data_IF_420131834407
#
_entry.id   IF_420131834407
#
_cell.length_a   1.000
_cell.length_b   1.000
_cell.length_c   1.000
_cell.angle_alpha   90.00
_cell.angle_beta   90.00
_cell.angle_gamma   90.00
#
_symmetry.space_group_name_H-M   'P 1'
#
loop_
_entity.id
_entity.type
_entity.pdbx_description
1 polymer ?
#
# COMPACT_ATOMS: atom_id res chain seq x y z
N UNK A 1 -18.57 29.75 6.62
CA UNK A 1 -18.13 28.86 5.17
C UNK A 1 -19.56 27.84 5.34
N UNK A 2 -19.99 27.93 3.70
CA UNK A 2 -21.07 26.69 3.59
C UNK A 2 -20.45 25.20 3.51
N UNK A 3 -21.09 24.91 4.83
CA UNK A 3 -20.73 23.16 5.27
C UNK A 3 -20.94 22.36 4.09
N UNK A 4 -21.86 22.46 2.82
CA UNK A 4 -22.30 21.59 1.95
C UNK A 4 -20.95 21.40 1.49
N UNK A 5 -21.14 19.96 0.55
CA UNK A 5 -20.26 19.83 -0.40
C UNK A 5 -20.56 20.23 -1.60
N UNK A 6 -19.97 21.28 -2.18
CA UNK A 6 -19.73 21.72 -3.60
C UNK A 6 -19.75 20.22 -4.83
N UNK A 7 -20.49 20.38 -5.87
CA UNK A 7 -19.54 18.66 -6.64
C UNK A 7 -18.50 19.14 -7.09
N UNK A 8 -17.71 20.35 -6.94
CA UNK A 8 -16.44 19.71 -8.13
C UNK A 8 -15.92 19.02 -6.66
N UNK A 9 -15.68 19.03 -5.18
CA UNK A 9 -15.40 18.09 -4.58
C UNK A 9 -15.30 17.17 -4.88
N UNK A 10 -16.08 16.48 -5.49
CA UNK A 10 -16.26 14.39 -5.91
C UNK A 10 -15.65 14.40 -7.55
N UNK A 11 -15.50 13.46 -7.25
CA UNK A 11 -15.69 12.42 -8.88
C UNK A 11 -16.81 12.99 -9.62
N UNK A 12 -16.79 13.05 -10.87
CA UNK A 12 -17.85 13.43 -11.65
C UNK A 12 -18.44 12.35 -11.80
N UNK A 13 -19.84 12.29 -12.25
CA UNK A 13 -20.79 11.00 -12.57
C UNK A 13 -20.14 10.22 -13.48
N UNK A 14 -20.01 8.73 -13.66
CA UNK A 14 -19.90 8.11 -14.40
C UNK A 14 -18.30 8.27 -14.55
N UNK A 15 -17.38 9.00 -13.73
CA UNK A 15 -15.94 8.67 -14.19
C UNK A 15 -15.23 6.92 -13.41
N UNK A 16 -15.95 7.26 -12.32
CA UNK A 16 -16.04 5.94 -10.99
C UNK A 16 -16.99 5.55 -11.43
N UNK A 17 -16.41 3.54 -11.37
CA UNK A 17 -17.11 2.12 -10.92
C UNK A 17 -17.73 2.82 -9.28
N UNK A 18 -19.08 2.36 -8.92
CA UNK A 18 -18.94 2.20 -7.16
C UNK A 18 -17.82 1.89 -6.68
N UNK A 19 -17.29 0.81 -6.93
CA UNK A 19 -16.37 0.19 -5.88
C UNK A 19 -15.05 1.11 -6.23
N UNK A 20 -14.55 2.23 -7.15
CA UNK A 20 -13.62 2.91 -6.98
C UNK A 20 -14.12 4.26 -6.10
N UNK A 21 -15.24 4.37 -6.61
CA UNK A 21 -15.96 5.93 -5.67
C UNK A 21 -15.93 5.43 -4.34
N UNK A 22 -16.30 4.27 -3.52
CA UNK A 22 -16.23 4.09 -2.60
C UNK A 22 -15.27 4.23 -1.84
N UNK A 23 -14.04 3.85 -2.47
CA UNK A 23 -12.77 3.32 -2.14
C UNK A 23 -12.26 5.31 -1.76
N UNK A 24 -12.55 5.52 -3.18
CA UNK A 24 -11.43 6.71 -2.75
C UNK A 24 -12.63 8.13 -1.65
N UNK A 25 -13.65 7.78 -1.43
CA UNK A 25 -14.62 8.43 -0.53
C UNK A 25 -14.45 8.14 1.17
N UNK A 26 -13.70 7.25 1.47
CA UNK A 26 -13.19 6.01 2.61
C UNK A 26 -11.87 6.38 2.70
N UNK A 27 -11.55 6.95 4.06
CA UNK A 27 -10.31 7.19 4.38
C UNK A 27 -10.13 6.58 6.04
N UNK A 28 -9.13 6.49 6.08
CA UNK A 28 -8.51 6.36 7.49
C UNK A 28 -7.30 7.21 8.06
N UNK A 29 -8.22 7.91 9.11
CA UNK A 29 -7.71 8.97 9.97
C UNK A 29 -6.43 8.20 11.03
N UNK A 30 -5.26 8.72 10.89
CA UNK A 30 -4.50 7.92 12.16
C UNK A 30 -3.67 9.20 13.11
N UNK A 31 -3.76 8.89 14.37
CA UNK A 31 -2.88 9.85 14.81
C UNK A 31 -3.63 10.41 16.64
N UNK A 32 -2.84 11.14 17.18
CA UNK A 32 -3.74 11.36 18.65
C UNK A 32 -4.78 12.32 18.41
N UNK A 33 -4.78 13.58 17.35
CA UNK A 33 -5.88 13.68 16.98
C UNK A 33 -7.04 12.98 16.88
N UNK A 34 -7.29 11.75 16.40
CA UNK A 34 -8.29 10.80 15.67
C UNK A 34 -8.75 10.07 17.32
N UNK A 35 -9.70 9.70 17.14
CA UNK A 35 -10.44 9.69 18.58
C UNK A 35 -10.06 8.07 18.45
N UNK A 36 -9.52 7.23 19.72
CA UNK A 36 -9.12 5.89 19.27
C UNK A 36 -8.10 5.77 18.53
N UNK A 37 -7.16 6.76 18.14
CA UNK A 37 -5.98 6.38 16.96
C UNK A 37 -5.91 6.62 15.80
N UNK A 38 -6.90 5.58 15.76
CA UNK A 38 -6.76 4.88 14.01
C UNK A 38 -8.46 4.96 13.85
N UNK A 39 -8.67 5.60 12.39
CA UNK A 39 -9.98 4.82 12.52
C UNK A 39 -10.37 5.26 11.12
N UNK A 40 -11.52 4.08 10.27
CA UNK A 40 -12.29 4.36 8.99
C UNK A 40 -13.19 5.69 9.35
N UNK A 41 -13.01 6.20 8.08
CA UNK A 41 -13.75 8.14 7.89
C UNK A 41 -14.63 7.73 6.44
N UNK A 42 -15.24 8.84 6.79
CA UNK A 42 -16.05 8.53 4.91
C UNK A 42 -15.82 10.15 4.80
N UNK A 43 -15.47 10.39 3.63
CA UNK A 43 -15.84 12.03 3.08
C UNK A 43 -16.98 12.33 3.21
N UNK A 44 -17.27 13.61 3.36
CA UNK A 44 -18.55 14.82 3.31
C UNK A 44 -18.51 15.52 2.30
N UNK A 45 -17.51 16.27 2.92
CA UNK A 45 -17.53 17.48 2.20
C UNK A 45 -16.04 17.89 1.75
N UNK A 46 -16.02 19.41 1.18
CA UNK A 46 -14.28 19.91 1.13
C UNK A 46 -13.81 19.37 1.77
N UNK A 47 -13.80 19.94 3.03
CA UNK A 47 -12.72 19.57 4.40
C UNK A 47 -13.49 18.54 5.32
N UNK A 48 -14.61 18.15 5.16
CA UNK A 48 -14.62 17.27 6.21
C UNK A 48 -15.26 15.50 6.18
N UNK A 49 -14.82 15.26 7.14
CA UNK A 49 -14.63 13.78 7.40
C UNK A 49 -15.52 13.12 8.47
N UNK A 50 -16.46 12.16 8.63
CA UNK A 50 -17.09 12.17 9.71
C UNK A 50 -17.24 10.74 9.97
N UNK A 51 -17.62 10.01 10.92
CA UNK A 51 -17.64 8.45 11.46
C UNK A 51 -18.25 7.64 10.15
N UNK A 52 -17.43 6.53 10.02
CA UNK A 52 -18.78 5.26 9.46
C UNK A 52 -19.20 4.61 10.10
N UNK A 53 -20.62 4.52 9.66
CA UNK A 53 -21.80 3.93 9.46
C UNK A 53 -22.11 2.71 10.88
N UNK A 54 -20.83 2.30 11.21
CA UNK A 54 -20.60 0.95 12.40
C UNK A 54 -20.22 1.96 13.81
N UNK A 55 -20.34 3.31 13.65
CA UNK A 55 -20.03 3.88 15.08
C UNK A 55 -21.02 4.59 15.47
N UNK A 56 -20.91 4.31 16.98
CA UNK A 56 -22.52 5.31 17.58
C UNK A 56 -22.18 6.23 18.02
N UNK A 57 -21.24 7.33 18.08
CA UNK A 57 -20.58 8.09 18.66
C UNK A 57 -20.65 9.29 17.12
N UNK A 58 -20.98 10.40 16.69
CA UNK A 58 -20.99 11.41 15.78
C UNK A 58 -19.30 11.70 15.81
N UNK A 59 -19.20 11.26 14.84
CA UNK A 59 -17.32 11.73 15.19
C UNK A 59 -17.29 12.87 13.37
N UNK A 60 -17.04 13.90 13.82
CA UNK A 60 -16.99 14.90 12.67
C UNK A 60 -15.10 15.79 12.79
N UNK A 61 -14.33 15.43 11.60
CA UNK A 61 -13.14 16.29 11.24
C UNK A 61 -12.95 17.08 10.53
N UNK A 62 -12.35 17.90 10.74
CA UNK A 62 -11.91 19.11 9.54
C UNK A 62 -10.29 18.35 9.19
N UNK A 63 -10.35 18.21 7.79
CA UNK A 63 -9.24 17.51 7.21
C UNK A 63 -8.15 18.66 7.69
N UNK A 64 -8.41 19.70 6.82
CA UNK A 64 -7.10 21.11 7.17
C UNK A 64 -7.88 21.87 7.66
N UNK A 65 -7.16 22.21 8.75
CA UNK A 65 -7.36 23.98 9.68
C UNK A 65 -5.94 24.25 10.27
N UNK A 66 -6.46 25.64 10.75
CA UNK A 66 -5.49 26.46 11.58
C UNK A 66 -3.77 25.71 11.08
N UNK A 67 -3.55 25.88 9.93
CA UNK A 67 -2.03 25.61 9.58
C UNK A 67 -1.78 24.39 9.63
N UNK A 68 -2.81 23.32 9.79
CA UNK A 68 -2.20 22.00 9.96
C UNK A 68 -3.56 21.11 9.26
N UNK A 69 -2.96 19.86 8.90
CA UNK A 69 -3.57 18.68 8.06
C UNK A 69 -3.76 17.41 8.40
N UNK A 70 -4.54 16.98 9.29
CA UNK A 70 -4.92 15.65 9.81
C UNK A 70 -4.68 14.94 9.16
N UNK A 71 -3.76 13.80 9.28
CA UNK A 71 -3.31 12.22 8.77
C UNK A 71 -4.32 11.41 8.69
N UNK A 72 -5.22 11.51 7.05
CA UNK A 72 -5.94 10.34 6.47
C UNK A 72 -5.08 10.04 5.39
N UNK A 73 -5.10 8.77 5.25
CA UNK A 73 -5.37 8.06 3.79
C UNK A 73 -6.31 7.37 3.21
N UNK A 74 -6.16 7.05 2.18
CA UNK A 74 -7.51 5.87 2.04
C UNK A 74 -7.01 4.71 2.49
N UNK A 75 -7.62 4.05 3.22
CA UNK A 75 -7.76 2.77 4.02
C UNK A 75 -6.85 1.71 3.22
N UNK A 76 -6.89 1.70 2.22
CA UNK A 76 -5.70 0.35 1.73
C UNK A 76 -4.16 0.94 1.58
N UNK A 77 -4.00 2.57 1.54
CA UNK A 77 -2.87 3.31 1.61
C UNK A 77 -2.11 2.64 2.93
N UNK A 78 -3.43 2.98 3.99
CA UNK A 78 -2.82 3.56 5.44
C UNK A 78 -2.81 1.44 6.22
N UNK A 79 -3.04 0.66 5.31
CA UNK A 79 -2.64 -0.64 5.59
C UNK A 79 -1.57 -0.64 5.25
N UNK A 80 -1.27 -0.55 4.17
CA UNK A 80 0.52 -0.57 3.03
C UNK A 80 1.64 0.09 4.18
N UNK A 81 0.90 1.25 4.84
CA UNK A 81 1.76 1.70 5.47
C UNK A 81 2.03 1.00 7.19
N UNK A 82 1.01 0.91 7.36
CA UNK A 82 0.99 -0.03 8.39
C UNK A 82 1.93 -1.26 8.41
N UNK A 83 1.55 -2.21 7.62
CA UNK A 83 2.85 -2.94 6.69
C UNK A 83 4.15 -2.90 6.98
N UNK A 84 4.44 -1.94 5.75
CA UNK A 84 6.10 -0.79 6.22
C UNK A 84 6.68 -0.62 7.05
N UNK A 85 5.84 0.02 8.18
CA UNK A 85 5.98 -0.30 10.17
C UNK A 85 5.79 -1.38 10.93
N UNK A 86 5.24 -2.45 9.83
CA UNK A 86 5.14 -3.93 10.95
C UNK A 86 4.15 -3.92 11.83
N UNK A 87 3.31 -2.74 11.84
CA UNK A 87 2.25 -2.23 12.75
C UNK A 87 0.46 -2.52 11.93
N UNK A 88 0.33 -3.74 11.55
CA UNK A 88 -0.73 -4.29 10.91
C UNK A 88 -1.88 -4.93 12.03
N UNK A 89 -1.17 -5.06 13.38
CA UNK A 89 -1.95 -5.60 14.33
C UNK A 89 -2.41 -4.77 14.95
N UNK A 90 -3.86 -4.15 15.95
CA UNK A 90 -4.12 -3.66 16.45
C UNK A 90 -3.83 -3.71 18.02
N UNK A 91 -2.61 -3.29 18.61
CA UNK A 91 -2.18 -3.41 19.44
C UNK A 91 -1.87 -2.11 20.38
N UNK A 92 -1.54 -1.66 21.33
CA UNK A 92 -1.26 -0.39 22.23
C UNK A 92 0.29 -0.01 21.22
N UNK A 93 1.09 -0.88 21.48
CA UNK A 93 2.54 -0.92 20.91
C UNK A 93 2.91 -0.37 19.49
N UNK A 94 2.54 -0.80 18.32
CA UNK A 94 2.14 -0.44 17.03
C UNK A 94 1.25 0.76 16.79
N UNK A 95 0.05 0.95 17.78
CA UNK A 95 -0.70 1.67 17.78
C UNK A 95 -0.05 3.72 18.32
N UNK A 96 1.09 3.01 19.28
CA UNK A 96 1.89 3.93 19.65
C UNK A 96 3.23 4.73 17.96
N UNK A 97 3.33 3.59 18.06
CA UNK A 97 4.25 3.97 16.56
C UNK A 97 3.81 4.36 15.19
N UNK A 98 2.42 4.67 15.19
CA UNK A 98 1.72 5.22 14.01
C UNK A 98 1.47 6.30 14.60
N UNK A 99 1.11 6.81 15.49
CA UNK A 99 0.65 8.10 15.91
C UNK A 99 1.94 8.98 16.48
N UNK A 100 3.13 8.30 16.06
CA UNK A 100 4.13 8.94 16.52
C UNK A 100 5.06 9.30 15.30
N UNK A 101 4.41 9.07 14.04
CA UNK A 101 4.72 9.26 12.81
C UNK A 101 4.81 10.66 12.53
N UNK A 102 3.74 11.43 12.17
CA UNK A 102 3.66 12.61 12.39
C UNK A 102 4.29 13.68 13.57
N UNK A 103 4.52 12.99 14.49
CA UNK A 103 5.16 13.51 15.78
C UNK A 103 6.68 13.71 15.83
N UNK A 104 7.26 12.62 14.17
CA UNK A 104 8.73 12.72 14.46
C UNK A 104 9.17 13.33 13.18
N UNK A 105 8.46 12.93 12.00
CA UNK A 105 8.88 13.53 10.72
C UNK A 105 7.97 15.23 10.53
N UNK A 106 7.10 15.51 11.01
CA UNK A 106 5.78 16.43 11.51
C UNK A 106 4.59 16.19 10.71
N UNK A 107 3.87 17.40 11.54
CA UNK A 107 2.81 17.67 10.46
C UNK A 107 2.88 17.66 9.06
N UNK A 108 1.34 17.22 8.41
CA UNK A 108 1.14 17.20 6.97
C UNK A 108 0.97 18.76 6.73
N UNK A 109 1.46 19.09 5.40
CA UNK A 109 1.26 20.11 4.71
C UNK A 109 -0.17 20.88 4.42
N UNK A 110 -0.08 21.72 3.71
CA UNK A 110 -1.49 22.26 3.71
C UNK A 110 -1.68 22.36 2.22
N UNK A 111 -2.78 23.00 1.68
CA UNK A 111 -2.63 23.29 0.32
C UNK A 111 -2.78 22.46 -0.98
N UNK A 112 -1.58 22.59 -1.31
CA UNK A 112 -1.13 21.62 -2.97
C UNK A 112 -0.35 20.68 -2.16
N UNK A 113 0.08 20.68 -0.50
CA UNK A 113 0.87 19.60 0.10
C UNK A 113 -0.11 19.01 1.07
N UNK A 114 -1.31 19.75 0.95
CA UNK A 114 -2.62 18.53 1.70
C UNK A 114 -2.16 17.50 1.92
N UNK A 115 -2.38 16.60 3.18
CA UNK A 115 -1.75 15.38 3.26
C UNK A 115 -0.44 14.44 3.29
N UNK A 116 0.55 15.29 2.68
CA UNK A 116 1.86 14.78 2.61
C UNK A 116 2.96 15.38 3.52
N UNK A 117 3.48 14.07 4.32
CA UNK A 117 4.27 14.53 5.31
C UNK A 117 5.51 15.38 5.04
N UNK A 118 5.90 15.98 5.95
CA UNK A 118 7.62 16.86 5.59
C UNK A 118 8.71 15.73 5.07
N UNK A 119 9.27 16.39 4.59
CA UNK A 119 10.69 15.30 3.93
C UNK A 119 10.74 13.97 2.95
N UNK A 120 9.48 13.83 2.70
CA UNK A 120 9.12 12.71 2.11
C UNK A 120 8.95 13.03 0.76
N UNK A 121 9.89 12.44 -0.08
CA UNK A 121 10.23 12.19 -1.50
C UNK A 121 9.09 11.61 -2.31
N UNK A 122 8.20 12.01 -2.41
CA UNK A 122 7.01 11.24 -3.14
C UNK A 122 7.21 11.23 -4.67
N UNK A 123 7.97 12.22 -5.25
CA UNK A 123 8.28 12.69 -6.26
C UNK A 123 9.36 11.88 -7.06
N UNK A 124 10.38 11.45 -6.31
CA UNK A 124 11.20 10.68 -6.23
C UNK A 124 11.12 9.50 -6.26
N UNK A 125 10.49 8.51 -5.61
CA UNK A 125 10.05 7.31 -5.57
C UNK A 125 9.09 6.64 -6.06
N UNK A 126 9.28 5.35 -6.67
CA UNK A 126 8.05 4.33 -7.16
C UNK A 126 8.40 4.37 -8.61
N UNK A 127 6.79 5.12 -9.29
CA UNK A 127 6.43 5.50 -10.26
C UNK A 127 6.92 7.24 -10.58
N UNK A 128 7.49 8.06 -9.79
CA UNK A 128 8.23 9.26 -9.80
C UNK A 128 6.75 10.29 -10.42
N UNK A 129 5.55 10.33 -9.56
CA UNK A 129 4.44 10.83 -10.01
C UNK A 129 4.08 12.51 -9.24
N UNK A 130 4.43 13.61 -9.69
CA UNK A 130 4.06 14.71 -8.81
C UNK A 130 2.24 15.26 -8.97
N UNK A 131 1.24 15.02 -8.04
CA UNK A 131 0.08 14.85 -7.62
C UNK A 131 -0.34 16.25 -7.57
N UNK A 132 0.41 17.38 -7.57
CA UNK A 132 0.27 19.04 -6.98
C UNK A 132 -0.45 19.49 -8.12
N UNK A 133 -0.02 19.40 -9.30
CA UNK A 133 -0.92 19.97 -10.46
C UNK A 133 -2.18 19.67 -10.42
N UNK A 134 -2.74 18.32 -9.74
CA UNK A 134 -4.24 18.04 -10.00
C UNK A 134 -5.16 18.64 -8.94
N UNK A 135 -4.00 19.55 -7.92
CA UNK A 135 -5.24 20.24 -6.70
C UNK A 135 -4.81 21.66 -6.77
N UNK A 136 -6.18 22.23 -7.12
CA UNK A 136 -6.02 23.78 -6.80
C UNK A 136 -6.52 23.72 -5.88
N UNK A 137 -5.55 25.16 -5.36
CA UNK A 137 -5.37 25.94 -3.81
C UNK A 137 -6.75 26.89 -3.87
N UNK A 138 -6.98 27.34 -3.01
CA UNK A 138 -7.99 28.32 -2.82
C UNK A 138 -7.16 29.67 -2.29
N UNK A 139 -7.37 30.91 -1.97
CA UNK A 139 -7.17 32.30 -1.63
C UNK A 139 -6.27 32.11 -0.16
N UNK A 140 -5.08 32.78 0.18
CA UNK A 140 -4.81 32.17 1.31
C UNK A 140 -6.11 33.24 2.86
N UNK A 141 -6.30 32.16 3.69
CA UNK A 141 -6.76 32.10 4.09
C UNK A 141 -8.18 31.44 4.39
N UNK A 142 -8.43 30.61 3.10
CA UNK A 142 -9.36 29.88 3.04
C UNK A 142 -8.90 27.99 3.21
N UNK A 143 -8.32 27.55 4.12
CA UNK A 143 -7.93 26.42 4.57
C UNK A 143 -9.26 25.69 4.24
N UNK A 144 -8.24 24.69 3.11
CA UNK A 144 -9.48 22.93 3.23
C UNK A 144 -10.73 22.98 2.29
N UNK A 145 -10.57 24.27 1.24
CA UNK A 145 -11.48 24.26 0.32
C UNK A 145 -10.61 24.13 -1.11
N UNK A 146 -9.63 23.09 -0.91
CA UNK A 146 -8.83 22.46 -1.76
C UNK A 146 -9.68 21.71 -2.65
N UNK A 147 -9.69 21.44 -3.85
CA UNK A 147 -10.36 20.65 -4.97
C UNK A 147 -8.97 20.17 -6.11
N UNK A 148 -9.48 18.46 -6.10
CA UNK A 148 -9.20 17.70 -7.06
C UNK A 148 -9.49 18.02 -8.33
N UNK A 149 -8.56 18.21 -9.07
CA UNK A 149 -8.94 18.19 -10.40
C UNK A 149 -9.31 16.28 -11.44
N UNK A 150 -10.27 15.79 -11.02
CA UNK A 150 -10.60 14.71 -10.79
C UNK A 150 -10.60 14.06 -13.24
N UNK A 151 -11.22 15.63 -13.37
CA UNK A 151 -10.85 15.35 -14.94
C UNK A 151 -10.05 15.55 -15.66
N UNK A 152 -8.87 16.44 -15.27
CA UNK A 152 -7.46 16.52 -15.39
C UNK A 152 -6.65 14.88 -15.32
N UNK A 153 -6.80 14.60 -14.30
CA UNK A 153 -6.25 12.80 -14.13
C UNK A 153 -6.57 12.22 -14.82
N UNK A 154 -7.89 12.42 -15.32
CA UNK A 154 -8.23 11.05 -16.13
C UNK A 154 -8.08 11.07 -17.47
N UNK A 155 -7.53 12.56 -17.70
CA UNK A 155 -7.29 12.72 -19.68
C UNK A 155 -5.84 12.46 -19.46
N UNK A 156 -4.97 12.49 -18.51
CA UNK A 156 -3.61 12.41 -18.64
C UNK A 156 -2.87 11.63 -18.46
N UNK A 157 -1.49 10.99 -18.76
CA UNK A 157 -1.11 9.66 -18.43
C UNK A 157 -0.88 9.20 -17.03
N UNK A 158 -1.67 9.82 -16.15
CA UNK A 158 -1.50 9.11 -14.66
C UNK A 158 -3.36 8.70 -14.52
N UNK A 159 -4.09 8.38 -15.25
CA UNK A 159 -5.26 8.26 -15.40
C UNK A 159 -5.45 6.37 -14.91
N UNK A 160 -4.35 5.78 -14.85
CA UNK A 160 -4.49 4.83 -14.00
C UNK A 160 -4.34 4.86 -12.66
N UNK A 161 -4.20 6.04 -11.76
CA UNK A 161 -4.18 5.99 -10.58
C UNK A 161 -6.01 5.88 -9.72
N UNK A 162 -6.72 6.14 -10.78
CA UNK A 162 -8.02 5.94 -10.41
C UNK A 162 -8.57 4.16 -10.27
N UNK A 163 -7.41 3.45 -9.81
CA UNK A 163 -7.42 2.03 -9.92
C UNK A 163 -7.41 2.10 -8.30
N UNK A 164 -8.28 0.71 -7.83
CA UNK A 164 -7.89 0.08 -6.95
C UNK A 164 -6.49 -0.48 -6.33
N UNK A 165 -5.83 -0.51 -5.25
CA UNK A 165 -4.72 -1.48 -4.83
C UNK A 165 -4.79 -2.23 -4.03
N UNK A 166 -6.19 -3.16 -3.42
CA UNK A 166 -6.75 -3.89 -2.79
C UNK A 166 -7.57 -4.84 -4.02
N UNK A 167 -7.10 -5.02 -4.96
CA UNK A 167 -7.76 -6.17 -6.01
C UNK A 167 -6.37 -6.94 -6.37
N UNK A 168 -6.96 -7.88 -5.81
CA UNK A 168 -5.18 -8.59 -5.84
C UNK A 168 -5.79 -10.02 -7.19
N UNK A 169 -4.92 -10.25 -8.36
CA UNK A 169 -4.72 -11.76 -9.12
C UNK A 169 -4.96 -13.28 -8.24
N UNK A 170 -5.97 -13.33 -8.67
CA UNK A 170 -6.17 -15.28 -8.20
C UNK A 170 -5.82 -15.78 -9.10
N UNK A 171 -5.24 -16.96 -8.37
CA UNK A 171 -4.13 -17.92 -9.01
C UNK A 171 -4.57 -19.78 -8.41
N UNK A 172 -4.55 -20.66 -9.13
CA UNK A 172 -4.55 -21.40 -9.11
C UNK A 172 -3.34 -22.33 -8.32
N UNK A 173 -3.73 -23.15 -7.25
CA UNK A 173 -3.34 -24.02 -6.74
C UNK A 173 -1.91 -25.13 -7.33
N UNK A 174 -2.02 -25.11 -8.36
CA UNK A 174 -1.05 -25.81 -9.65
C UNK A 174 -1.46 -25.34 -10.86
N UNK A 175 0.05 -25.57 -11.45
CA UNK A 175 -0.03 -25.17 -13.00
C UNK A 175 -0.89 -25.38 -13.74
N UNK A 176 -1.59 -25.33 -14.65
CA UNK A 176 -2.58 -26.14 -15.22
C UNK A 176 -1.48 -26.60 -16.32
N UNK A 177 -1.86 -28.04 -16.95
CA UNK A 177 -1.07 -28.82 -17.78
C UNK A 177 -1.28 -28.45 -19.21
N UNK A 178 -2.35 -27.88 -19.17
CA UNK A 178 -2.05 -27.24 -21.13
C UNK A 178 -1.15 -26.35 -21.06
N UNK A 179 -0.48 -25.58 -20.34
CA UNK A 179 0.41 -24.59 -20.42
C UNK A 179 2.04 -25.01 -20.21
N UNK A 180 2.01 -26.32 -19.75
CA UNK A 180 3.13 -26.83 -19.78
C UNK A 180 3.54 -27.23 -21.32
N UNK A 181 4.61 -26.60 -21.67
CA UNK A 181 5.37 -27.03 -23.48
C UNK A 181 5.76 -28.65 -23.45
N UNK A 182 5.62 -29.08 -24.31
CA UNK A 182 6.32 -30.46 -24.56
C UNK A 182 7.72 -30.65 -24.17
N UNK A 183 8.00 -31.71 -23.79
CA UNK A 183 10.08 -31.59 -23.72
C UNK A 183 10.68 -31.59 -24.43
N UNK A 184 10.13 -31.39 -25.79
CA UNK A 184 10.71 -31.92 -26.99
C UNK A 184 11.29 -30.58 -27.17
N UNK A 185 12.31 -29.98 -26.39
CA UNK A 185 13.02 -29.04 -26.97
C UNK A 185 14.41 -29.33 -27.55
N UNK A 186 14.95 -28.87 -28.93
CA UNK A 186 16.68 -28.93 -29.30
C UNK A 186 17.13 -27.72 -28.24
N UNK A 187 18.24 -27.92 -27.84
CA UNK A 187 19.00 -26.76 -27.24
C UNK A 187 20.28 -27.18 -28.41
N UNK A 188 20.38 -25.62 -28.59
CA UNK A 188 21.75 -25.08 -29.17
C UNK A 188 23.06 -25.78 -28.95
N UNK A 189 24.27 -25.68 -29.33
CA UNK A 189 25.35 -26.06 -28.91
C UNK A 189 26.26 -24.51 -28.16
N UNK A 190 25.80 -24.07 -28.42
CA UNK A 190 25.73 -22.48 -28.32
C UNK A 190 25.73 -21.86 -26.65
N UNK A 191 24.57 -22.38 -26.81
CA UNK A 191 23.55 -21.96 -25.16
C UNK A 191 23.94 -22.34 -24.07
N UNK A 192 25.21 -21.59 -23.85
CA UNK A 192 25.72 -21.69 -22.24
C UNK A 192 24.51 -22.18 -21.14
N UNK A 193 23.28 -21.34 -21.23
CA UNK A 193 22.83 -21.15 -20.06
C UNK A 193 22.09 -22.71 -19.96
N UNK A 194 21.21 -23.09 -21.36
CA UNK A 194 20.45 -24.05 -21.53
C UNK A 194 20.85 -25.41 -21.38
N UNK A 195 22.55 -25.45 -21.56
CA UNK A 195 22.96 -26.58 -21.55
C UNK A 195 24.05 -26.88 -20.52
N UNK A 196 23.56 -25.85 -19.00
CA UNK A 196 24.27 -26.26 -17.62
C UNK A 196 22.81 -27.16 -17.01
N UNK A 197 23.02 -28.08 -16.01
CA UNK A 197 22.38 -28.70 -15.11
C UNK A 197 21.65 -27.61 -14.78
N UNK A 198 20.43 -28.05 -14.08
CA UNK A 198 19.06 -27.56 -13.23
C UNK A 198 19.79 -27.16 -12.19
N UNK A 199 20.83 -27.68 -11.18
CA UNK A 199 21.50 -27.08 -9.98
C UNK A 199 21.65 -25.63 -10.44
N UNK A 200 22.79 -25.69 -11.24
CA UNK A 200 23.42 -24.58 -11.72
C UNK A 200 21.86 -23.43 -11.69
N UNK A 201 20.93 -23.58 -12.37
CA UNK A 201 20.04 -22.85 -12.91
C UNK A 201 19.35 -22.43 -11.24
N UNK A 202 19.07 -23.56 -10.44
CA UNK A 202 18.83 -23.09 -9.20
C UNK A 202 19.80 -22.75 -7.97
N UNK A 203 20.38 -22.15 -8.25
CA UNK A 203 21.68 -21.38 -7.73
C UNK A 203 21.70 -19.87 -8.20
N UNK A 204 21.39 -19.65 -9.79
CA UNK A 204 21.65 -18.36 -9.88
C UNK A 204 20.26 -17.73 -9.44
N UNK A 205 19.05 -17.99 -9.98
CA UNK A 205 18.17 -17.45 -10.01
C UNK A 205 17.77 -16.92 -8.79
N UNK A 206 17.67 -17.35 -7.26
CA UNK A 206 18.07 -16.28 -6.41
C UNK A 206 18.77 -15.24 -6.60
N UNK A 207 19.61 -14.74 -6.87
CA UNK A 207 20.89 -13.44 -7.15
C UNK A 207 19.78 -12.53 -7.98
N UNK A 208 18.69 -13.28 -8.50
CA UNK A 208 18.10 -12.13 -9.97
C UNK A 208 17.18 -11.37 -9.25
N UNK A 209 17.49 -10.20 -10.01
CA UNK A 209 15.95 -8.98 -9.38
C UNK A 209 15.01 -9.63 -10.33
N UNK A 210 13.37 -9.67 -9.47
CA UNK A 210 12.19 -10.13 -10.46
C UNK A 210 11.95 -10.02 -12.10
N UNK A 211 12.40 -8.59 -12.18
CA UNK A 211 12.70 -8.32 -13.64
C UNK A 211 13.77 -9.02 -14.47
N UNK A 212 15.10 -9.59 -14.02
CA UNK A 212 15.89 -9.96 -14.80
C UNK A 212 15.25 -12.07 -14.55
N UNK A 213 14.58 -12.22 -13.42
CA UNK A 213 14.24 -13.54 -13.71
C UNK A 213 13.02 -14.04 -14.09
N UNK A 214 12.30 -12.57 -14.93
CA UNK A 214 11.03 -12.55 -15.59
C UNK A 214 11.56 -13.13 -17.19
N UNK A 215 12.39 -12.09 -17.20
CA UNK A 215 13.14 -12.15 -18.85
C UNK A 215 13.80 -13.26 -18.89
N UNK A 216 14.76 -13.82 -17.82
CA UNK A 216 14.95 -14.89 -18.27
C UNK A 216 14.27 -16.18 -18.36
N UNK A 217 13.63 -16.40 -17.98
CA UNK A 217 12.45 -17.37 -18.07
C UNK A 217 11.74 -17.37 -19.28
N UNK A 218 11.52 -16.12 -19.67
CA UNK A 218 10.72 -15.85 -20.77
C UNK A 218 11.52 -15.84 -22.47
N UNK A 219 12.42 -15.97 -21.76
CA UNK A 219 13.66 -15.99 -23.47
C UNK A 219 13.19 -17.44 -24.56
N UNK A 220 13.12 -18.40 -23.68
CA UNK A 220 12.90 -19.59 -24.59
C UNK A 220 12.64 -20.89 -24.13
N UNK A 221 11.63 -21.52 -25.00
CA UNK A 221 10.58 -22.84 -24.49
C UNK A 221 11.13 -23.86 -23.04
N UNK A 222 12.55 -23.89 -23.42
CA UNK A 222 12.70 -24.41 -22.14
C UNK A 222 13.11 -23.86 -20.60
N UNK A 223 13.59 -22.66 -20.79
CA UNK A 223 13.23 -22.02 -19.59
C UNK A 223 11.83 -21.33 -18.85
N UNK A 224 10.99 -21.31 -19.96
CA UNK A 224 9.54 -21.15 -19.72
C UNK A 224 8.96 -22.66 -19.32
N UNK A 225 9.71 -23.62 -19.53
CA UNK A 225 8.87 -25.18 -19.22
C UNK A 225 9.20 -24.95 -17.49
N UNK A 226 10.86 -25.04 -17.28
CA UNK A 226 10.95 -25.21 -15.99
C UNK A 226 10.63 -23.93 -14.89
N UNK A 227 10.23 -22.77 -15.33
CA UNK A 227 9.46 -21.78 -14.69
C UNK A 227 7.97 -22.17 -14.34
N UNK A 228 7.46 -23.22 -15.02
CA UNK A 228 5.87 -23.62 -15.13
C UNK A 228 6.12 -25.13 -14.16
N UNK A 229 7.56 -25.31 -14.15
CA UNK A 229 7.64 -27.01 -13.39
C UNK A 229 8.66 -26.48 -11.97
N UNK A 230 9.77 -26.59 -12.65
CA UNK A 230 10.71 -26.52 -11.35
C UNK A 230 11.12 -25.45 -10.46
N UNK A 231 10.57 -24.52 -11.08
CA UNK A 231 10.83 -22.92 -11.06
C UNK A 231 9.97 -22.40 -9.84
N UNK A 232 8.87 -22.98 -9.84
CA UNK A 232 8.14 -22.35 -8.90
C UNK A 232 8.12 -21.77 -7.70
N UNK A 233 8.88 -22.29 -6.98
CA UNK A 233 9.36 -22.33 -5.52
C UNK A 233 9.96 -20.54 -5.49
N UNK A 234 11.01 -20.48 -6.77
CA UNK A 234 11.80 -19.22 -6.61
C UNK A 234 10.76 -18.32 -7.29
N UNK A 235 9.71 -18.16 -8.11
CA UNK A 235 8.90 -17.54 -8.24
C UNK A 235 8.23 -17.04 -6.75
N UNK A 236 7.80 -18.10 -6.13
CA UNK A 236 6.95 -17.80 -4.67
C UNK A 236 8.00 -16.97 -3.77
N UNK A 237 9.35 -17.21 -3.67
CA UNK A 237 10.17 -16.20 -2.96
C UNK A 237 10.41 -14.91 -3.27
N UNK A 238 10.32 -14.88 -5.07
CA UNK A 238 10.42 -13.70 -5.72
C UNK A 238 9.03 -12.54 -5.08
N UNK A 239 8.05 -13.50 -5.05
CA UNK A 239 6.87 -12.81 -5.23
C UNK A 239 6.51 -11.95 -3.31
N UNK A 240 7.07 -12.93 -2.52
CA UNK A 240 7.00 -12.68 -0.62
C UNK A 240 8.32 -11.56 -0.64
N UNK A 241 9.56 -11.71 -1.50
CA UNK A 241 10.35 -10.44 -1.05
C UNK A 241 9.91 -9.58 -1.68
N UNK A 242 8.81 -9.24 -2.58
CA UNK A 242 8.30 -7.94 -3.02
C UNK A 242 7.74 -7.11 -2.16
N UNK A 243 6.88 -8.18 -1.27
CA UNK A 243 6.12 -7.40 -0.71
C UNK A 243 4.92 -6.75 -0.51
N UNK A 244 4.85 -5.96 -1.47
CA UNK A 244 3.59 -4.81 -2.13
C UNK A 244 2.75 -6.16 -3.01
N UNK A 245 2.94 -7.38 -3.50
CA UNK A 245 1.96 -7.74 -4.12
C UNK A 245 0.97 -8.66 -2.99
N UNK A 246 1.49 -8.85 -1.79
CA UNK A 246 0.85 -9.46 -0.66
C UNK A 246 -0.41 -8.56 -0.23
N UNK A 247 -1.38 -9.21 0.09
CA UNK A 247 -2.21 -9.02 0.33
C UNK A 247 -2.42 -7.98 1.80
N UNK A 248 -2.64 -7.55 2.79
CA UNK A 248 -2.79 -7.02 4.18
C UNK A 248 -3.39 -8.02 4.61
N UNK A 249 -3.61 -8.32 6.14
CA UNK A 249 -4.05 -9.19 7.17
C UNK A 249 -5.65 -8.60 6.95
N UNK A 250 -5.98 -6.76 6.74
CA UNK A 250 -7.11 -6.87 6.48
C UNK A 250 -7.61 -7.28 5.04
N UNK A 251 -7.21 -7.01 3.78
CA UNK A 251 -7.30 -7.64 2.62
C UNK A 251 -7.68 -8.95 2.68
N UNK A 252 -6.79 -9.78 3.78
CA UNK A 252 -7.19 -10.86 3.37
C UNK A 252 -8.39 -11.39 3.93
N UNK A 253 -8.81 -11.07 5.39
CA UNK A 253 -10.13 -10.90 5.95
C UNK A 253 -11.41 -10.35 5.25
N UNK A 254 -11.36 -9.82 4.26
CA UNK A 254 -12.02 -9.03 3.70
C UNK A 254 -12.24 -10.22 2.58
N UNK A 255 -11.40 -10.62 1.70
CA UNK A 255 -11.67 -11.92 0.44
C UNK A 255 -11.93 -13.14 0.95
N UNK A 256 -11.29 -13.70 2.45
CA UNK A 256 -11.61 -14.93 2.42
C UNK A 256 -12.55 -15.40 2.36
N UNK A 257 -14.00 -15.10 1.81
CA UNK A 257 -15.50 -15.24 1.61
C UNK A 257 -15.47 -15.95 0.11
N UNK A 258 -14.32 -15.86 -0.31
CA UNK A 258 -14.40 -16.59 -1.70
C UNK A 258 -13.21 -17.81 -2.00
N UNK A 259 -13.79 -18.97 -1.72
CA UNK A 259 -13.08 -20.42 -2.07
C UNK A 259 -12.68 -20.59 -2.75
N UNK A 260 -13.05 -20.43 -3.89
CA UNK A 260 -12.47 -21.10 -5.19
C UNK A 260 -11.16 -20.56 -6.12
N UNK A 261 -10.49 -19.83 -5.06
CA UNK A 261 -9.16 -19.32 -5.65
C UNK A 261 -8.29 -19.06 -4.35
N UNK A 262 -6.61 -19.12 -4.69
CA UNK A 262 -5.73 -18.77 -3.90
C UNK A 262 -5.36 -16.98 -4.24
N UNK A 263 -5.24 -16.89 -2.72
CA UNK A 263 -4.59 -15.17 -2.32
C UNK A 263 -3.12 -15.74 -2.32
N UNK A 264 -2.61 -14.65 -2.42
CA UNK A 264 -0.84 -14.95 -2.46
C UNK A 264 -0.57 -14.46 -0.92
N UNK A 265 0.12 -15.94 -0.38
CA UNK A 265 0.26 -16.07 1.24
C UNK A 265 1.82 -16.34 1.51
N UNK A 266 2.19 -15.73 2.46
CA UNK A 266 3.75 -16.34 3.65
C UNK A 266 3.17 -17.79 3.76
N UNK A 267 2.01 -18.22 3.88
CA UNK A 267 1.57 -19.07 4.57
C UNK A 267 1.11 -20.38 3.30
N UNK A 268 2.07 -21.26 3.99
CA UNK A 268 1.93 -22.09 2.62
C UNK A 268 0.61 -23.11 2.64
N UNK A 269 -0.09 -23.35 3.81
CA UNK A 269 -1.21 -24.25 3.67
C UNK A 269 -2.39 -23.10 3.13
N UNK A 270 -1.96 -21.98 3.24
CA UNK A 270 -2.76 -21.08 2.58
C UNK A 270 -2.49 -20.77 0.83
N UNK A 271 -0.93 -20.68 0.49
CA UNK A 271 -0.85 -20.75 -1.04
C UNK A 271 0.55 -21.77 -0.94
N UNK A 272 0.51 -23.14 -1.46
CA UNK A 272 1.33 -24.08 -1.28
C UNK A 272 2.51 -23.33 -2.45
N UNK A 273 3.73 -24.45 -1.91
CA UNK A 273 4.91 -23.65 -3.13
C UNK A 273 4.75 -23.95 -4.20
N UNK A 274 4.34 -25.29 -4.71
CA UNK A 274 3.74 -25.82 -5.99
C UNK A 274 3.10 -25.02 -6.72
N UNK A 275 2.05 -24.27 -5.91
CA UNK A 275 0.88 -23.16 -6.77
C UNK A 275 1.56 -22.06 -8.19
N UNK A 276 0.98 -21.98 -8.92
CA UNK A 276 1.49 -21.14 -10.12
C UNK A 276 1.57 -19.91 -9.94
N UNK A 277 2.95 -19.81 -9.13
CA UNK A 277 3.25 -18.38 -8.41
C UNK A 277 3.97 -17.48 -9.99
N UNK A 278 4.77 -18.17 -11.39
CA UNK A 278 4.87 -17.29 -12.10
C UNK A 278 3.92 -16.93 -12.52
N UNK A 279 3.10 -17.21 -12.86
CA UNK A 279 1.56 -16.77 -13.60
C UNK A 279 1.46 -15.51 -12.38
N UNK A 280 1.57 -15.67 -11.23
CA UNK A 280 0.87 -14.71 -10.12
C UNK A 280 1.99 -13.35 -10.02
N UNK A 281 3.26 -13.55 -10.23
CA UNK A 281 4.17 -12.57 -10.68
C UNK A 281 3.85 -11.93 -11.62
N UNK A 282 4.07 -12.99 -12.80
CA UNK A 282 3.38 -11.88 -14.07
C UNK A 282 2.34 -10.67 -13.86
N UNK A 283 1.15 -11.36 -13.48
CA UNK A 283 0.02 -10.84 -13.14
C UNK A 283 -0.08 -9.83 -12.51
N UNK A 284 0.93 -9.63 -11.19
CA UNK A 284 1.15 -8.56 -10.41
C UNK A 284 1.77 -6.98 -11.43
N UNK A 285 2.33 -7.17 -12.30
CA UNK A 285 2.95 -6.79 -12.89
C UNK A 285 2.58 -5.54 -14.07
N UNK A 286 1.05 -6.41 -14.37
CA UNK A 286 0.18 -5.98 -15.99
C UNK A 286 -1.08 -5.21 -15.20
N UNK A 287 -1.53 -5.38 -14.01
CA UNK A 287 -2.64 -4.91 -13.29
C UNK A 287 -2.64 -3.38 -13.05
N UNK A 288 -3.60 -2.40 -13.76
CA UNK A 288 -3.25 -1.08 -13.20
C UNK A 288 -3.53 -1.01 -11.68
N UNK A 289 -4.30 -1.59 -11.09
CA UNK A 289 -4.12 -1.57 -9.44
C UNK A 289 -3.07 -1.98 -8.50
N UNK A 290 -2.63 -3.18 -9.02
CA UNK A 290 -1.17 -3.56 -8.58
C UNK A 290 0.00 -2.45 -8.61
N UNK A 291 0.09 -2.27 -10.17
CA UNK A 291 0.19 -1.10 -9.98
C UNK A 291 0.31 0.07 -9.83
N UNK A 292 -1.15 0.49 -9.08
CA UNK A 292 -1.02 1.65 -8.15
C UNK A 292 -0.74 1.11 -6.81
N UNK A 293 -0.52 0.08 -6.28
CA UNK A 293 -0.34 -0.29 -5.30
C UNK A 293 1.55 -0.74 -4.85
N UNK A 294 1.94 -1.03 -5.79
CA UNK A 294 3.79 -0.98 -6.38
C UNK A 294 4.02 0.60 -6.07
N UNK A 295 3.19 1.53 -6.11
CA UNK A 295 3.53 3.47 -6.08
C UNK A 295 3.02 3.51 -5.06
N UNK A 296 2.33 3.09 -4.60
CA UNK A 296 2.02 3.89 -2.96
C UNK A 296 2.67 2.93 -2.09
N UNK A 297 3.03 1.73 -2.43
CA UNK A 297 4.22 1.00 -1.56
C UNK A 297 5.99 1.36 -0.98
N UNK A 298 6.14 2.24 -2.51
CA UNK A 298 7.03 2.96 -2.32
C UNK A 298 7.20 4.50 -1.89
N UNK A 299 6.22 5.21 -1.73
CA UNK A 299 5.51 6.05 -0.99
C UNK A 299 5.92 5.73 0.83
N UNK A 300 5.09 4.62 1.41
CA UNK A 300 5.50 4.15 1.83
C UNK A 300 6.39 3.36 2.57
N UNK A 301 7.13 2.80 1.66
CA UNK A 301 8.96 2.17 2.24
C UNK A 301 9.47 4.69 2.82
N UNK A 302 9.20 5.01 2.02
CA UNK A 302 9.84 6.28 2.09
C UNK A 302 9.55 7.15 3.26
N UNK A 303 8.13 6.52 3.80
CA UNK A 303 7.80 7.62 4.90
C UNK A 303 8.68 6.79 6.04
N UNK A 304 8.60 5.77 5.70
CA UNK A 304 9.54 4.68 7.00
C UNK A 304 11.19 5.11 6.76
N UNK A 305 11.93 5.26 5.69
CA UNK A 305 13.42 5.81 5.61
C UNK A 305 13.39 7.16 6.26
N UNK A 306 12.88 7.87 6.15
CA UNK A 306 12.33 9.26 6.69
C UNK A 306 12.03 9.88 8.25
N UNK A 307 10.94 8.64 8.62
CA UNK A 307 11.07 8.41 10.19
C UNK A 307 12.05 7.46 10.79
N UNK A 308 12.71 6.62 10.26
CA UNK A 308 13.60 5.85 11.04
C UNK A 308 14.89 6.80 10.51
N UNK A 309 15.35 7.95 9.95
CA UNK A 309 16.29 8.78 10.03
C UNK A 309 16.09 9.84 11.20
N UNK A 310 14.73 10.07 11.31
CA UNK A 310 15.18 11.02 12.18
C UNK A 310 14.56 10.78 13.72
N UNK A 311 14.09 9.58 13.10
CA UNK A 311 13.93 8.51 14.99
C UNK A 311 14.91 8.90 16.21
N UNK A 312 15.74 9.02 16.19
CA UNK A 312 17.75 9.06 16.78
C UNK A 312 17.35 9.89 17.24
N UNK A 313 17.35 11.32 16.65
CA UNK A 313 17.02 12.72 16.87
C UNK A 313 16.10 13.20 17.52
N UNK A 314 14.86 12.71 17.48
CA UNK A 314 14.03 13.37 18.08
C UNK A 314 13.46 13.14 19.41
N UNK A 315 12.63 13.79 20.11
CA UNK A 315 12.22 13.48 21.51
C UNK A 315 11.58 12.26 21.86
N UNK A 316 11.18 10.96 20.90
CA UNK A 316 10.57 9.87 21.21
C UNK A 316 11.79 9.28 20.94
N UNK A 317 13.25 9.28 21.01
CA UNK A 317 13.99 7.95 21.20
C UNK A 317 14.08 7.25 22.06
N UNK A 318 14.49 5.94 21.89
CA UNK A 318 14.55 4.70 22.88
C UNK A 318 16.07 5.04 23.04
N UNK A 319 16.90 4.97 24.59
CA UNK A 319 18.49 4.54 24.70
C UNK A 319 18.75 3.31 23.95
N UNK A 320 19.41 3.34 24.28
CA UNK A 320 20.80 2.18 23.90
C UNK A 320 20.26 0.76 24.94
N UNK A 321 19.78 1.82 26.23
CA UNK A 321 19.50 0.72 27.10
C UNK A 321 18.51 0.19 26.84
N UNK A 322 17.30 0.79 26.59
CA UNK A 322 15.66 0.45 26.44
C UNK A 322 15.41 1.54 27.23
N UNK A 323 15.76 2.32 27.62
CA UNK A 323 15.19 3.76 28.63
C UNK A 323 14.19 4.46 27.64
N UNK A 324 13.15 4.72 27.62
CA UNK A 324 12.11 5.44 26.49
C UNK A 324 12.12 6.71 27.46
N UNK A 325 11.87 8.30 26.41
CA UNK A 325 12.09 8.96 26.70
C UNK A 325 10.38 9.34 27.59
N UNK A 326 11.04 10.75 27.81
CA UNK A 326 9.73 11.23 28.43
C UNK A 326 8.26 11.16 27.89
N UNK A 327 8.28 11.80 27.09
CA UNK A 327 7.46 12.21 25.68
C UNK A 327 6.74 10.93 24.73
N UNK A 328 7.92 10.06 24.89
CA UNK A 328 7.83 8.21 24.73
C UNK A 328 6.66 7.83 25.66
N UNK A 329 6.96 7.51 27.15
CA UNK A 329 5.84 7.33 27.93
C UNK A 329 4.60 8.26 28.13
N UNK A 330 5.01 9.23 27.64
CA UNK A 330 3.42 10.33 27.55
C UNK A 330 2.52 9.50 26.45
N UNK A 331 3.14 9.39 25.11
CA UNK A 331 2.50 9.02 24.26
C UNK A 331 1.73 7.63 24.69
N UNK A 332 2.24 6.75 25.16
CA UNK A 332 2.16 5.07 25.42
C UNK A 332 1.35 5.62 26.15
N UNK A 333 1.27 6.50 27.45
CA UNK A 333 0.00 6.28 28.12
C UNK A 333 -1.55 6.88 27.72
N UNK A 334 -1.29 8.20 26.92
CA UNK A 334 -2.58 8.60 25.66
C UNK A 334 -2.96 7.69 25.01
N UNK A 335 -1.98 6.73 23.94
CA UNK A 335 -2.60 5.88 23.45
C UNK A 335 -3.39 4.88 24.13
N UNK A 336 -2.91 4.56 25.17
CA UNK A 336 -3.51 3.43 25.95
C UNK A 336 -5.01 3.73 26.53
N UNK A 337 -4.91 4.91 26.89
CA UNK A 337 -5.88 5.55 27.59
C UNK A 337 -7.41 5.40 26.15
N UNK A 338 -7.10 6.41 25.15
CA UNK A 338 -7.87 6.27 24.16
C UNK A 338 -8.53 4.83 23.40
N UNK A 339 -7.09 4.26 23.35
CA UNK A 339 -7.49 2.59 22.75
C UNK A 339 -8.76 1.92 23.82
N UNK A 340 -8.54 1.89 25.34
CA UNK A 340 -9.58 1.56 26.16
C UNK A 340 -10.81 1.54 26.09
N UNK A 341 -11.14 3.14 25.65
CA UNK A 341 -12.07 4.08 25.29
C UNK A 341 -12.38 3.46 24.03
N UNK A 342 -11.86 2.99 22.76
CA UNK A 342 -11.95 2.27 21.73
C UNK A 342 -13.04 0.72 22.04
N UNK A 343 -12.01 0.21 22.98
CA UNK A 343 -12.38 -1.29 22.86
C UNK A 343 -13.59 -1.60 24.20
N UNK A 344 -13.79 -0.59 24.84
CA UNK A 344 -15.44 -0.26 25.30
C UNK A 344 -16.37 -0.13 24.24
#
# INVERSE_FOLDING_TARGET
>A
MSANPLPEHFPPQGMLTKQQYDYFNTGMGIGTTIMGVIRKLVYFSGNMFGGHKTIAMVISIVWESYGVTVFIAHVACADLLRRAFRCEELNVANLVTLCQITEVIGTCGIGHDAGRLPFVDYEGVGEKIDLRKFWHDHAPGDEGNNFFDWKALGQSKYSWLINRPDVFPKFPAKVDAHRVPSEDFTIGEKDVICNKPMDVLHALVPYLPARSYVMLVSTCRQLRYHALTTLQPHARNIVISLIWPLPTRNEYKAASKDVRAIMASEDMAVSPVDADWYMYLSRVHRTKGMRVRRWIWSSCQEIKRVYDAKLPTSPFVVTEEGGKSKQRKELEAKVAQMFKMYSM
#
